data_IF_559414246367
#
_entry.id   IF_559414246367
#
_cell.length_a   1.000
_cell.length_b   1.000
_cell.length_c   1.000
_cell.angle_alpha   90.00
_cell.angle_beta   90.00
_cell.angle_gamma   90.00
#
_symmetry.space_group_name_H-M   'P 1'
#
loop_
_entity.id
_entity.type
_entity.pdbx_description
1 polymer ?
#
# COMPACT_ATOMS: atom_id res chain seq x y z
N UNK A 1 23.24 79.99 3.18
CA UNK A 1 22.23 79.93 3.04
C UNK A 1 22.43 78.08 3.20
N UNK A 2 23.91 77.60 3.66
CA UNK A 2 23.82 76.37 4.22
C UNK A 2 23.13 75.70 5.45
N UNK A 3 22.98 76.53 6.39
CA UNK A 3 22.26 76.50 7.83
C UNK A 3 20.26 76.10 8.15
N UNK A 4 20.06 76.72 6.90
CA UNK A 4 18.66 77.09 7.05
C UNK A 4 18.12 75.30 6.35
N UNK A 5 18.52 75.34 5.18
CA UNK A 5 18.06 73.75 4.65
C UNK A 5 18.24 72.37 5.76
N UNK A 6 19.41 72.38 6.34
CA UNK A 6 19.44 71.45 7.09
C UNK A 6 18.68 71.70 8.31
N UNK A 7 18.40 72.72 9.34
CA UNK A 7 17.34 72.84 10.23
C UNK A 7 15.99 72.37 9.74
N UNK A 8 15.30 72.88 8.42
CA UNK A 8 14.63 72.40 7.71
C UNK A 8 14.19 70.44 7.30
N UNK A 9 15.55 70.22 6.92
CA UNK A 9 15.62 68.86 7.10
C UNK A 9 15.28 67.98 8.17
N UNK A 10 16.28 68.59 9.24
CA UNK A 10 15.73 67.83 10.50
C UNK A 10 14.31 68.07 11.41
N UNK A 11 13.82 69.00 10.70
CA UNK A 11 12.10 69.14 11.64
C UNK A 11 10.95 68.38 10.25
N UNK A 12 11.72 67.86 9.43
CA UNK A 12 10.96 67.56 8.21
C UNK A 12 10.65 66.23 9.21
N UNK A 13 12.49 65.55 9.11
CA UNK A 13 12.63 64.30 9.66
C UNK A 13 11.66 63.73 11.28
N UNK A 14 11.79 64.55 11.74
CA UNK A 14 11.26 64.54 13.37
C UNK A 14 9.13 64.66 13.15
N UNK A 15 9.07 65.31 12.08
CA UNK A 15 8.06 65.06 12.05
C UNK A 15 7.33 63.82 11.46
N UNK A 16 8.20 63.98 10.26
CA UNK A 16 7.64 62.21 9.88
C UNK A 16 8.06 61.08 10.36
N UNK A 17 9.08 61.12 11.64
CA UNK A 17 9.06 60.00 12.10
C UNK A 17 7.81 60.15 13.60
N UNK A 18 7.44 60.80 13.77
CA UNK A 18 6.39 61.47 15.22
C UNK A 18 5.30 60.78 14.56
N UNK A 19 4.86 61.22 12.98
CA UNK A 19 3.85 60.56 11.79
C UNK A 19 3.83 59.30 12.16
N UNK A 20 4.83 58.65 11.64
CA UNK A 20 4.75 57.27 11.28
C UNK A 20 4.77 56.28 12.42
N UNK A 21 5.10 56.96 14.04
CA UNK A 21 5.03 56.44 15.41
C UNK A 21 3.78 56.45 15.75
N UNK A 22 3.37 57.40 15.57
CA UNK A 22 1.31 57.81 15.90
C UNK A 22 0.59 57.08 14.96
N UNK A 23 0.85 56.70 13.67
CA UNK A 23 0.02 55.82 12.79
C UNK A 23 0.27 54.21 13.05
N UNK A 24 1.87 54.09 13.44
CA UNK A 24 2.20 52.64 14.54
C UNK A 24 1.57 52.09 15.62
N UNK A 25 1.44 53.12 16.60
CA UNK A 25 0.80 53.16 17.39
C UNK A 25 -0.93 53.44 16.86
N UNK A 26 -1.28 54.14 16.13
CA UNK A 26 -2.91 53.84 15.99
C UNK A 26 -2.75 52.67 15.44
N UNK A 27 -2.07 51.78 14.58
CA UNK A 27 -2.52 50.45 14.27
C UNK A 27 -2.30 49.17 15.03
N UNK A 28 -1.50 48.99 16.12
CA UNK A 28 -1.31 48.63 17.27
C UNK A 28 -1.94 48.66 18.19
N UNK A 29 -2.98 49.80 18.48
CA UNK A 29 -4.27 50.03 19.41
C UNK A 29 -5.61 49.23 18.26
N UNK A 30 -5.75 49.33 17.24
CA UNK A 30 -6.62 48.69 16.23
C UNK A 30 -6.20 47.50 16.71
N UNK A 31 -5.16 46.87 16.44
CA UNK A 31 -4.87 45.72 16.30
C UNK A 31 -5.07 44.68 17.82
N UNK A 32 -5.09 45.58 18.81
CA UNK A 32 -5.52 44.48 20.13
C UNK A 32 -7.10 45.24 20.29
N UNK A 33 -7.52 45.99 19.60
CA UNK A 33 -8.94 45.68 19.94
C UNK A 33 -9.91 44.42 18.70
N UNK A 34 -8.80 44.25 17.85
CA UNK A 34 -9.72 43.38 16.86
C UNK A 34 -9.25 41.83 17.65
N UNK A 35 -7.82 41.82 18.17
CA UNK A 35 -7.53 40.76 19.03
C UNK A 35 -8.92 40.42 20.29
N UNK A 36 -9.17 41.51 21.01
CA UNK A 36 -10.18 41.12 22.09
C UNK A 36 -11.49 41.00 21.61
N UNK A 37 -12.12 41.13 20.08
CA UNK A 37 -12.99 41.20 19.75
C UNK A 37 -12.83 39.70 19.26
N UNK A 38 -11.80 39.32 18.88
CA UNK A 38 -12.14 37.89 18.35
C UNK A 38 -11.86 36.86 19.65
N UNK A 39 -11.16 36.90 20.55
CA UNK A 39 -11.35 36.45 21.39
C UNK A 39 -12.45 36.61 22.56
N UNK A 40 -12.87 37.64 22.43
CA UNK A 40 -14.80 37.39 22.94
C UNK A 40 -15.91 36.57 22.29
N UNK A 41 -15.54 37.16 20.66
CA UNK A 41 -16.91 35.97 19.74
C UNK A 41 -16.19 34.85 20.05
N UNK A 42 -14.79 34.49 20.32
CA UNK A 42 -14.67 32.98 20.46
C UNK A 42 -15.16 32.02 21.63
N UNK A 43 -15.07 32.69 22.97
CA UNK A 43 -15.64 32.48 23.75
C UNK A 43 -17.33 32.74 23.94
N UNK A 44 -18.09 33.55 23.25
CA UNK A 44 -18.80 33.14 22.95
C UNK A 44 -19.60 32.29 22.03
N UNK A 45 -18.94 32.20 21.05
CA UNK A 45 -19.57 30.53 20.03
C UNK A 45 -18.95 29.41 21.05
N UNK A 46 -18.04 29.40 21.69
CA UNK A 46 -17.91 28.34 22.65
C UNK A 46 -19.17 27.90 23.75
N UNK A 47 -18.90 28.88 24.58
CA UNK A 47 -20.64 29.05 25.53
C UNK A 47 -21.30 28.66 24.61
N UNK A 48 -21.82 29.30 22.93
CA UNK A 48 -23.22 28.63 22.62
C UNK A 48 -23.23 27.53 22.11
N UNK A 49 -21.96 26.71 21.82
CA UNK A 49 -21.57 25.56 21.40
C UNK A 49 -22.05 24.62 22.93
N UNK A 50 -21.26 25.07 24.11
CA UNK A 50 -22.06 23.78 25.13
C UNK A 50 -23.19 24.37 25.78
N UNK A 51 -23.47 25.52 25.46
CA UNK A 51 -25.16 25.81 25.60
C UNK A 51 -25.78 24.52 24.60
N UNK A 52 -25.20 24.71 23.41
CA UNK A 52 -26.62 23.56 22.43
C UNK A 52 -25.71 22.12 22.50
N UNK A 53 -24.68 22.01 23.09
CA UNK A 53 -25.00 20.42 23.66
C UNK A 53 -25.38 19.91 24.43
N UNK A 54 -25.12 21.17 26.06
CA UNK A 54 -26.27 20.85 27.15
C UNK A 54 -27.76 20.33 26.30
N UNK A 55 -28.39 21.68 26.04
CA UNK A 55 -29.54 21.25 25.34
C UNK A 55 -30.20 19.86 24.40
N UNK A 56 -29.09 19.77 23.70
CA UNK A 56 -28.79 18.73 22.75
C UNK A 56 -29.03 17.43 23.98
N UNK A 57 -28.15 17.89 25.09
CA UNK A 57 -28.15 16.09 25.82
C UNK A 57 -29.56 16.22 26.49
N UNK A 58 -30.26 17.49 26.91
CA UNK A 58 -31.49 17.48 27.72
C UNK A 58 -32.53 17.31 26.65
N UNK A 59 -32.73 17.87 25.37
CA UNK A 59 -33.36 17.37 24.39
C UNK A 59 -33.75 15.97 24.30
N UNK A 60 -32.42 14.68 24.54
CA UNK A 60 -32.02 13.19 24.38
C UNK A 60 -32.86 12.33 25.34
N UNK A 61 -33.90 13.27 26.31
CA UNK A 61 -34.77 12.43 27.20
C UNK A 61 -36.48 11.62 26.79
N UNK A 62 -36.13 12.00 24.96
CA UNK A 62 -37.28 11.20 24.12
C UNK A 62 -36.42 9.97 24.41
N UNK A 63 -37.63 8.57 24.44
CA UNK A 63 -36.97 7.71 23.92
C UNK A 63 -37.50 7.20 22.33
N UNK A 64 -36.56 7.48 22.11
CA UNK A 64 -36.56 7.47 20.34
C UNK A 64 -35.85 5.96 20.18
N UNK A 65 -37.23 5.26 19.87
CA UNK A 65 -37.34 4.08 19.08
C UNK A 65 -36.24 3.73 18.00
N UNK A 66 -35.29 2.88 18.21
CA UNK A 66 -34.83 2.91 17.06
C UNK A 66 -35.29 2.26 15.73
N UNK A 67 -34.77 3.81 15.02
CA UNK A 67 -35.30 4.18 13.68
C UNK A 67 -34.67 3.43 12.88
N UNK A 68 -34.46 2.23 12.32
CA UNK A 68 -34.01 1.62 11.54
C UNK A 68 -34.41 2.01 10.13
N UNK A 69 -33.90 2.75 9.88
CA UNK A 69 -33.60 3.79 8.53
C UNK A 69 -33.86 3.11 7.18
N UNK A 70 -33.60 1.33 6.92
CA UNK A 70 -33.37 0.55 6.04
C UNK A 70 -34.50 -0.43 5.96
N UNK A 71 -36.05 -0.20 5.94
CA UNK A 71 -37.27 -0.70 5.48
C UNK A 71 -37.35 -1.00 4.47
N UNK A 72 -36.50 -0.52 3.20
CA UNK A 72 -36.64 -1.03 1.73
C UNK A 72 -35.61 -1.72 1.69
N UNK A 73 -34.15 -2.53 2.55
CA UNK A 73 -33.14 -2.85 1.54
C UNK A 73 -33.25 -4.29 2.74
N UNK A 74 -33.20 -5.16 1.78
CA UNK A 74 -33.28 -6.70 2.24
C UNK A 74 -31.67 -7.11 2.52
N UNK A 75 -31.97 -7.66 3.90
CA UNK A 75 -30.70 -8.58 4.09
C UNK A 75 -30.40 -9.68 4.14
N UNK A 76 -31.38 -10.47 3.17
CA UNK A 76 -31.92 -12.12 2.68
C UNK A 76 -30.51 -12.72 2.70
N UNK A 77 -29.79 -11.96 1.54
CA UNK A 77 -28.95 -12.47 0.99
C UNK A 77 -27.42 -12.68 2.28
N UNK A 78 -27.09 -12.06 2.60
CA UNK A 78 -26.11 -11.99 3.71
C UNK A 78 -27.01 -12.89 5.20
N UNK A 79 -27.97 -13.08 5.65
CA UNK A 79 -28.85 -13.45 6.63
C UNK A 79 -29.37 -14.91 6.51
N UNK A 80 -29.71 -15.05 5.32
CA UNK A 80 -30.41 -16.27 4.98
C UNK A 80 -29.75 -17.00 4.29
N UNK A 81 -29.30 -16.55 2.57
CA UNK A 81 -28.65 -17.18 1.47
C UNK A 81 -27.57 -17.51 1.48
N UNK A 82 -26.64 -17.15 2.64
CA UNK A 82 -25.04 -17.31 2.11
C UNK A 82 -24.73 -18.47 3.72
N UNK A 83 -25.68 -18.61 4.95
CA UNK A 83 -26.22 -19.67 5.82
C UNK A 83 -26.89 -21.07 5.14
N UNK A 84 -27.76 -20.82 3.97
CA UNK A 84 -28.79 -21.87 3.13
C UNK A 84 -27.44 -22.85 3.04
N UNK A 85 -28.05 -24.16 2.99
CA UNK A 85 -27.17 -25.84 2.70
C UNK A 85 -26.41 -25.82 1.70
N UNK A 86 -27.84 -24.94 0.58
CA UNK A 86 -27.07 -24.90 -1.01
C UNK A 86 -26.05 -23.97 -1.52
N UNK A 87 -25.52 -22.85 -0.32
CA UNK A 87 -24.56 -22.20 -0.50
C UNK A 87 -23.30 -23.02 -0.05
N UNK A 88 -23.15 -24.19 -0.78
CA UNK A 88 -22.08 -24.89 -0.39
C UNK A 88 -20.37 -24.26 -0.44
N UNK A 89 -19.30 -24.65 -0.04
CA UNK A 89 -17.67 -24.19 0.36
C UNK A 89 -17.39 -23.19 -1.77
N UNK A 90 -18.10 -24.18 -2.58
CA UNK A 90 -17.16 -24.12 -3.50
C UNK A 90 -17.75 -22.60 -4.05
N UNK A 91 -19.22 -22.30 -4.28
CA UNK A 91 -19.78 -20.53 -4.11
C UNK A 91 -19.33 -19.89 -3.43
N UNK A 92 -19.25 -20.49 -1.74
CA UNK A 92 -18.06 -19.83 -0.43
C UNK A 92 -17.00 -19.44 -1.10
N UNK A 93 -16.41 -19.90 -1.54
CA UNK A 93 -14.72 -19.60 -2.09
C UNK A 93 -14.96 -18.84 -3.38
N UNK A 94 -15.63 -18.83 -4.24
CA UNK A 94 -16.15 -18.26 -5.90
C UNK A 94 -16.17 -16.59 -5.06
N UNK A 95 -17.29 -16.59 -4.04
CA UNK A 95 -17.33 -15.06 -3.49
C UNK A 95 -16.08 -14.13 -2.88
N UNK A 96 -16.06 -14.63 -1.98
CA UNK A 96 -14.90 -14.62 -0.85
C UNK A 96 -13.19 -15.03 -1.28
N UNK A 97 -13.27 -15.77 -1.81
CA UNK A 97 -11.53 -15.96 -2.28
C UNK A 97 -10.60 -17.00 -1.40
N UNK A 98 -11.74 -17.07 -0.10
CA UNK A 98 -10.86 -17.68 0.80
C UNK A 98 -11.91 -19.18 0.97
N UNK A 99 -11.49 -20.17 2.23
CA UNK A 99 -12.59 -21.08 2.81
C UNK A 99 -13.00 -20.14 4.03
N UNK A 100 -14.33 -20.80 4.00
CA UNK A 100 -14.53 -20.10 5.77
C UNK A 100 -14.16 -20.39 6.78
N UNK A 101 -13.56 -21.16 7.10
CA UNK A 101 -12.53 -21.66 8.28
C UNK A 101 -11.31 -20.68 8.59
N UNK A 102 -10.80 -20.17 6.99
CA UNK A 102 -9.99 -19.05 7.12
C UNK A 102 -10.51 -17.65 7.44
N UNK A 103 -11.84 -17.53 6.94
CA UNK A 103 -12.61 -15.96 6.97
C UNK A 103 -12.53 -16.47 8.60
N UNK A 104 -13.42 -16.64 9.23
CA UNK A 104 -13.59 -17.29 10.61
C UNK A 104 -12.07 -16.45 11.46
N UNK A 105 -11.16 -17.68 11.16
CA UNK A 105 -9.81 -17.17 11.97
C UNK A 105 -9.74 -15.66 11.98
N UNK A 106 -9.79 -15.14 10.82
CA UNK A 106 -9.80 -13.42 10.34
C UNK A 106 -11.00 -12.49 11.04
N UNK A 107 -12.00 -13.04 11.26
CA UNK A 107 -13.00 -12.55 11.78
C UNK A 107 -12.70 -12.55 13.32
N UNK A 108 -12.10 -13.63 14.10
CA UNK A 108 -11.77 -14.02 15.43
C UNK A 108 -10.29 -12.58 15.58
N UNK A 109 -9.46 -13.01 14.79
CA UNK A 109 -8.19 -11.84 15.28
C UNK A 109 -8.57 -10.24 15.30
N UNK A 110 -9.35 -10.22 13.87
CA UNK A 110 -9.91 -8.68 13.81
C UNK A 110 -10.63 -8.26 15.15
N UNK A 111 -11.77 -8.98 15.50
CA UNK A 111 -12.17 -9.01 16.71
C UNK A 111 -12.36 -8.03 17.50
N UNK A 112 -11.63 -7.93 18.54
CA UNK A 112 -11.39 -6.73 19.26
C UNK A 112 -11.05 -4.94 18.90
N UNK A 113 -10.67 -5.05 17.47
CA UNK A 113 -10.62 -3.77 16.95
C UNK A 113 -11.75 -3.41 16.11
N UNK A 114 -12.75 -4.11 15.48
CA UNK A 114 -13.94 -3.94 15.06
C UNK A 114 -15.20 -4.12 15.54
N UNK A 115 -15.20 -4.51 16.83
CA UNK A 115 -15.89 -4.51 17.61
C UNK A 115 -16.60 -2.96 17.90
N UNK A 116 -17.91 -3.05 17.83
CA UNK A 116 -18.62 -1.58 18.14
C UNK A 116 -19.54 -1.65 19.29
N UNK A 117 -19.88 -0.44 19.93
CA UNK A 117 -20.50 -0.94 21.19
C UNK A 117 -22.07 -0.18 20.48
N UNK A 118 -23.33 -0.71 21.02
CA UNK A 118 -24.84 -0.38 21.18
C UNK A 118 -24.68 0.28 21.73
N UNK A 119 -25.49 1.30 20.53
CA UNK A 119 -25.89 2.50 21.03
C UNK A 119 -27.52 2.92 21.26
N UNK A 120 -28.52 3.53 22.01
CA UNK A 120 -29.57 4.33 21.85
C UNK A 120 -29.75 4.49 20.61
N UNK A 121 -29.07 4.41 19.18
CA UNK A 121 -29.85 5.08 18.63
C UNK A 121 -29.63 3.77 17.07
N UNK A 122 -28.97 3.00 17.54
CA UNK A 122 -28.72 1.83 16.30
C UNK A 122 -27.96 0.84 16.94
N UNK A 123 -28.35 -1.01 16.46
CA UNK A 123 -27.50 -1.96 16.58
C UNK A 123 -26.06 -2.08 15.54
N UNK A 124 -25.38 -2.52 16.46
CA UNK A 124 -23.81 -2.19 15.69
C UNK A 124 -23.86 -3.78 14.45
N UNK A 125 -23.57 -3.31 13.49
CA UNK A 125 -23.26 -4.00 12.61
C UNK A 125 -22.69 -5.50 13.11
N UNK A 126 -22.72 -6.89 12.99
CA UNK A 126 -21.91 -7.59 13.66
C UNK A 126 -20.12 -7.74 13.24
N UNK A 127 -19.35 -7.95 13.81
CA UNK A 127 -18.11 -8.02 13.20
C UNK A 127 -18.04 -9.13 11.69
N UNK A 128 -18.66 -10.21 12.14
CA UNK A 128 -18.96 -11.42 10.56
C UNK A 128 -18.78 -10.51 9.55
N UNK A 129 -20.30 -9.85 10.11
CA UNK A 129 -20.61 -9.07 8.69
C UNK A 129 -19.81 -7.83 8.22
N UNK A 130 -19.41 -7.36 8.56
CA UNK A 130 -18.04 -6.14 8.49
C UNK A 130 -17.28 -7.16 8.17
N UNK A 131 -16.49 -7.98 8.12
CA UNK A 131 -15.58 -8.54 7.34
C UNK A 131 -16.22 -8.90 6.37
N UNK A 132 -17.21 -9.83 6.22
CA UNK A 132 -17.62 -10.04 5.13
C UNK A 132 -17.99 -9.08 4.03
N UNK A 133 -18.28 -8.19 4.33
CA UNK A 133 -18.59 -6.94 3.50
C UNK A 133 -17.29 -6.82 2.96
N UNK A 134 -16.40 -6.36 3.60
CA UNK A 134 -15.27 -5.84 2.92
C UNK A 134 -14.35 -6.71 2.17
N UNK A 135 -14.31 -8.63 2.60
CA UNK A 135 -13.72 -9.32 1.82
C UNK A 135 -14.24 -9.24 0.48
N UNK A 136 -15.51 -9.32 0.39
CA UNK A 136 -16.33 -9.66 -0.82
C UNK A 136 -16.51 -8.37 -1.62
N UNK A 137 -16.12 -7.15 -1.48
CA UNK A 137 -16.10 -5.75 -1.96
C UNK A 137 -14.20 -5.71 -2.56
N UNK A 138 -13.50 -6.53 -2.15
CA UNK A 138 -12.34 -7.20 -2.50
C UNK A 138 -12.17 -7.76 -3.20
N UNK A 139 -12.60 -9.19 -3.28
CA UNK A 139 -12.63 -10.41 -4.30
C UNK A 139 -13.68 -9.83 -5.04
N UNK A 140 -14.71 -8.91 -5.27
CA UNK A 140 -15.54 -8.98 -6.68
C UNK A 140 -15.02 -7.34 -7.50
N UNK A 141 -14.65 -6.56 -6.43
CA UNK A 141 -14.53 -5.35 -6.71
C UNK A 141 -15.55 -4.84 -7.69
N UNK A 142 -16.96 -4.68 -7.41
CA UNK A 142 -17.69 -4.06 -7.13
C UNK A 142 -18.44 -2.90 -6.95
N UNK A 143 -18.65 -1.93 -7.49
CA UNK A 143 -19.38 -0.87 -6.94
C UNK A 143 -20.17 -0.52 -5.54
N UNK A 144 -19.69 0.29 -4.55
CA UNK A 144 -20.12 -0.19 -3.17
C UNK A 144 -21.54 -0.12 -3.37
N UNK A 145 -22.39 0.60 -4.41
CA UNK A 145 -23.69 0.85 -4.05
C UNK A 145 -24.79 -1.07 -4.09
N UNK A 146 -23.89 -1.68 -5.18
CA UNK A 146 -24.06 -2.97 -5.56
C UNK A 146 -23.70 -4.08 -4.01
N UNK A 147 -23.01 -3.91 -3.43
CA UNK A 147 -22.61 -4.45 -2.36
C UNK A 147 -23.09 -4.23 -1.17
N UNK A 148 -23.86 -2.47 -1.05
CA UNK A 148 -24.66 -2.25 0.14
C UNK A 148 -26.18 -2.56 -0.18
N UNK A 149 -26.81 -2.81 -1.43
CA UNK A 149 -27.80 -3.64 -2.36
C UNK A 149 -28.06 -5.03 -1.39
N UNK A 150 -26.75 -6.04 -1.90
CA UNK A 150 -26.28 -7.41 -1.56
C UNK A 150 -26.82 -7.33 0.14
N UNK A 151 -25.67 -6.39 0.78
CA UNK A 151 -25.81 -6.86 2.35
C UNK A 151 -26.98 -6.42 3.31
N UNK A 152 -27.96 -5.50 2.31
CA UNK A 152 -28.71 -4.28 3.11
C UNK A 152 -28.18 -3.79 3.99
N UNK A 153 -27.33 -2.65 3.33
CA UNK A 153 -26.71 -1.91 3.48
C UNK A 153 -27.09 -0.55 3.30
N UNK A 154 -26.51 0.76 4.07
CA UNK A 154 -26.27 1.78 3.23
C UNK A 154 -24.89 1.78 2.31
N UNK A 155 -25.06 2.63 1.35
CA UNK A 155 -23.28 2.66 0.71
C UNK A 155 -22.03 3.01 1.59
N UNK A 156 -23.01 4.41 2.31
CA UNK A 156 -21.93 4.87 2.89
C UNK A 156 -20.98 4.09 4.41
N UNK A 157 -22.20 3.10 4.72
CA UNK A 157 -22.01 2.46 6.06
C UNK A 157 -21.07 1.25 5.20
N UNK A 158 -20.90 0.72 3.86
CA UNK A 158 -19.77 -0.34 2.89
C UNK A 158 -18.97 0.36 2.90
N UNK A 159 -18.68 1.73 1.91
CA UNK A 159 -17.52 2.62 1.98
C UNK A 159 -16.43 2.71 3.45
N UNK A 160 -17.47 3.03 4.36
CA UNK A 160 -16.74 3.25 5.99
C UNK A 160 -16.05 1.50 6.50
N UNK A 161 -17.02 0.36 5.89
CA UNK A 161 -16.75 -0.83 6.50
C UNK A 161 -15.23 -1.13 5.96
N UNK A 162 -15.04 -0.83 5.08
CA UNK A 162 -14.13 -1.97 3.96
C UNK A 162 -13.22 -0.41 4.22
N UNK A 163 -12.82 0.74 4.48
CA UNK A 163 -11.77 1.13 5.31
C UNK A 163 -11.05 1.19 6.45
N UNK A 164 -12.07 0.93 7.58
CA UNK A 164 -11.69 0.28 8.75
C UNK A 164 -11.20 -0.82 8.72
N UNK A 165 -11.92 -1.98 7.68
CA UNK A 165 -11.52 -3.47 7.65
C UNK A 165 -9.58 -3.12 7.26
N UNK A 166 -9.78 -2.41 6.43
CA UNK A 166 -8.28 -2.40 5.52
C UNK A 166 -7.02 -1.60 5.94
N UNK A 167 -7.79 -0.89 6.99
CA UNK A 167 -6.84 0.05 7.97
C UNK A 167 -6.34 -1.13 9.04
N UNK A 168 -7.50 -1.68 9.61
CA UNK A 168 -6.99 -2.67 10.81
C UNK A 168 -6.41 -3.94 10.47
N UNK A 169 -6.70 -4.23 9.18
CA UNK A 169 -5.58 -5.40 8.71
C UNK A 169 -4.63 -4.73 8.55
N UNK A 170 -3.88 -3.47 8.08
CA UNK A 170 -2.12 -2.91 8.22
C UNK A 170 -2.23 -2.95 9.46
N UNK A 171 -2.88 -2.65 10.50
CA UNK A 171 -2.15 -1.82 12.02
C UNK A 171 -1.81 -3.34 12.47
N UNK A 172 -2.68 -4.52 12.34
CA UNK A 172 -2.67 -6.00 12.97
C UNK A 172 -2.10 -6.99 13.06
N UNK A 173 -2.35 -6.78 11.19
CA UNK A 173 -2.03 -8.15 10.41
C UNK A 173 -0.53 -8.28 9.74
N UNK A 174 -0.65 -7.01 9.11
CA UNK A 174 0.87 -6.33 8.76
C UNK A 174 2.00 -7.35 8.83
N UNK A 175 2.18 -6.68 10.13
CA UNK A 175 3.71 -7.16 10.57
C UNK A 175 3.91 -8.21 10.92
N UNK A 176 3.07 -9.05 11.28
CA UNK A 176 3.22 -10.45 11.22
C UNK A 176 3.25 -11.74 9.75
N UNK A 177 2.29 -10.99 8.96
CA UNK A 177 2.46 -11.74 7.75
C UNK A 177 3.26 -11.08 6.47
N UNK A 178 3.65 -10.15 6.62
CA UNK A 178 4.58 -9.61 5.58
C UNK A 178 6.08 -9.09 6.62
N UNK A 179 7.05 -9.92 6.25
CA UNK A 179 8.23 -9.34 7.18
C UNK A 179 9.26 -10.17 6.39
N UNK A 180 10.59 -9.38 6.94
CA UNK A 180 11.53 -10.40 6.14
C UNK A 180 12.03 -10.85 6.68
N UNK A 181 12.72 -12.69 5.51
CA UNK A 181 12.95 -13.04 5.60
C UNK A 181 14.58 -13.56 6.33
N UNK A 182 14.56 -14.28 7.74
CA UNK A 182 15.62 -14.03 9.05
C UNK A 182 15.95 -15.92 9.32
N UNK A 183 16.86 -15.69 9.64
CA UNK A 183 17.97 -17.11 10.00
C UNK A 183 16.90 -18.51 9.38
N UNK A 184 16.74 -19.26 9.83
CA UNK A 184 16.04 -20.47 9.34
C UNK A 184 14.99 -20.08 7.90
N UNK A 185 14.30 -18.88 8.35
CA UNK A 185 13.15 -18.56 7.05
C UNK A 185 13.71 -18.32 5.93
N UNK A 186 14.97 -17.45 5.89
CA UNK A 186 15.63 -16.71 4.85
C UNK A 186 16.78 -18.24 4.45
N UNK A 187 17.28 -18.97 5.01
CA UNK A 187 17.65 -20.72 4.48
C UNK A 187 16.81 -21.22 3.61
N UNK A 188 15.64 -21.52 4.44
CA UNK A 188 14.29 -21.93 3.58
C UNK A 188 13.76 -21.42 2.01
N UNK A 189 14.19 -20.16 2.21
CA UNK A 189 13.61 -19.49 0.86
C UNK A 189 14.90 -19.33 0.30
N UNK A 190 16.10 -19.23 0.48
CA UNK A 190 17.34 -19.65 -0.30
C UNK A 190 17.23 -21.30 -1.46
N UNK A 191 17.00 -21.55 -0.59
CA UNK A 191 17.24 -23.40 -1.02
C UNK A 191 15.90 -23.60 -1.59
N UNK A 192 14.49 -22.94 -1.56
CA UNK A 192 13.36 -23.13 -2.80
C UNK A 192 13.64 -22.34 -3.24
N UNK A 193 14.61 -21.39 -3.79
CA UNK A 193 14.95 -20.86 -5.53
C UNK A 193 15.39 -21.68 -5.69
N UNK A 194 16.41 -22.04 -4.90
CA UNK A 194 17.89 -23.30 -5.86
C UNK A 194 17.18 -24.67 -6.18
N UNK A 195 15.86 -24.97 -5.41
CA UNK A 195 15.23 -26.19 -5.89
C UNK A 195 14.24 -26.37 -7.26
N UNK A 196 13.60 -24.98 -6.81
CA UNK A 196 12.34 -24.89 -7.84
C UNK A 196 12.74 -24.04 -9.19
N UNK A 197 13.65 -23.40 -8.92
CA UNK A 197 14.22 -22.43 -10.15
C UNK A 197 15.76 -22.75 -10.49
N UNK A 198 16.62 -23.35 -10.00
CA UNK A 198 17.90 -23.73 -10.26
C UNK A 198 18.48 -22.20 -9.99
N UNK A 199 18.23 -21.55 -9.40
CA UNK A 199 18.63 -20.22 -8.58
C UNK A 199 19.43 -19.92 -7.54
N UNK A 200 20.66 -20.17 -7.21
CA UNK A 200 21.32 -20.27 -6.08
C UNK A 200 21.49 -18.92 -5.44
N UNK A 201 21.65 -18.69 -4.10
CA UNK A 201 21.46 -17.52 -3.31
C UNK A 201 20.76 -16.58 -3.63
N UNK A 202 19.39 -17.04 -3.74
CA UNK A 202 18.16 -16.26 -4.26
C UNK A 202 17.46 -15.75 -3.06
N UNK A 203 17.17 -14.78 -2.02
CA UNK A 203 15.81 -14.14 -1.11
C UNK A 203 15.08 -14.13 -1.99
N UNK A 204 14.66 -13.79 -3.47
CA UNK A 204 12.95 -13.09 -3.46
C UNK A 204 13.70 -12.49 -4.86
N UNK A 205 12.41 -12.34 -5.91
CA UNK A 205 12.18 -11.13 -6.46
C UNK A 205 11.58 -10.15 -6.34
N UNK A 206 12.13 -8.85 -6.78
CA UNK A 206 11.62 -7.58 -6.79
C UNK A 206 10.90 -7.03 -7.77
N UNK A 207 10.25 -6.81 -7.98
CA UNK A 207 9.09 -5.72 -8.96
C UNK A 207 8.02 -4.75 -8.64
N UNK A 208 7.62 -3.70 -9.66
CA UNK A 208 6.57 -2.97 -9.54
C UNK A 208 5.38 -2.75 -9.90
N UNK A 209 4.53 -2.88 -9.03
CA UNK A 209 2.57 -2.79 -10.04
C UNK A 209 2.29 -2.03 -9.98
N UNK A 210 1.62 -1.52 -11.30
CA UNK A 210 0.73 0.04 -11.37
C UNK A 210 -0.71 -0.86 -11.09
N UNK A 211 -1.18 -0.09 -9.95
CA UNK A 211 -2.70 -0.14 -9.69
C UNK A 211 -3.24 0.78 -9.87
N UNK A 212 -4.65 0.56 -10.57
CA UNK A 212 -4.96 1.89 -11.62
C UNK A 212 -6.08 2.51 -10.52
N UNK A 213 -6.10 3.79 -10.79
CA UNK A 213 -6.91 4.49 -9.41
C UNK A 213 -7.89 5.34 -10.31
N UNK A 214 -9.05 6.06 -9.93
CA UNK A 214 -9.42 7.55 -10.89
C UNK A 214 -8.36 8.30 -10.13
N UNK A 215 -8.58 9.46 -11.42
CA UNK A 215 -7.85 10.74 -11.03
C UNK A 215 -7.65 11.11 -10.35
N UNK A 216 -6.56 11.72 -9.39
CA UNK A 216 -6.87 12.52 -7.81
C UNK A 216 -6.83 14.25 -8.44
N UNK A 217 -8.10 14.91 -7.11
CA UNK A 217 -8.23 16.19 -7.41
C UNK A 217 -7.45 17.04 -7.44
N UNK A 218 -5.80 16.74 -7.17
CA UNK A 218 -5.08 17.19 -6.85
C UNK A 218 -3.62 16.66 -7.33
N UNK A 219 -3.02 17.02 -8.30
CA UNK A 219 -1.40 16.42 -8.28
C UNK A 219 -1.67 15.14 -9.48
N UNK A 220 -2.89 15.15 -10.18
CA UNK A 220 -3.27 14.16 -11.34
C UNK A 220 -1.98 13.83 -12.02
N UNK A 221 -1.44 14.75 -12.65
CA UNK A 221 0.01 13.99 -13.48
C UNK A 221 0.67 13.45 -12.69
N UNK A 222 1.08 13.67 -11.71
CA UNK A 222 2.10 12.69 -10.80
C UNK A 222 1.27 10.99 -11.10
N UNK A 223 0.12 11.01 -10.96
CA UNK A 223 0.12 9.69 -10.68
C UNK A 223 -0.23 9.34 -12.19
N UNK A 224 0.03 9.43 -13.26
CA UNK A 224 -0.29 9.54 -14.44
C UNK A 224 1.18 8.74 -15.41
N UNK A 225 0.50 7.29 -15.69
CA UNK A 225 1.63 6.59 -15.77
C UNK A 225 2.47 6.76 -17.56
N UNK A 226 3.15 5.77 -17.65
CA UNK A 226 3.87 5.67 -19.17
C UNK A 226 2.96 4.72 -20.23
N UNK A 227 1.74 4.37 -19.42
CA UNK A 227 0.61 3.26 -20.42
C UNK A 227 -0.61 4.20 -20.50
N UNK A 228 -0.56 5.67 -19.85
CA UNK A 228 -1.68 6.57 -20.49
C UNK A 228 -2.76 6.47 -19.23
N UNK A 229 -2.58 5.42 -17.79
CA UNK A 229 -3.95 6.10 -17.23
C UNK A 229 -3.50 6.51 -15.51
N UNK A 230 -4.06 6.80 -14.91
CA UNK A 230 -3.45 6.93 -13.34
C UNK A 230 -3.84 6.09 -11.91
N UNK A 231 -2.14 6.25 -11.83
CA UNK A 231 -2.21 4.41 -10.94
C UNK A 231 -1.12 4.85 -9.81
N UNK A 232 -1.55 4.12 -9.25
CA UNK A 232 -0.14 4.30 -7.50
C UNK A 232 0.56 2.82 -8.30
N UNK A 233 1.93 2.73 -7.73
CA UNK A 233 3.02 1.74 -7.24
C UNK A 233 2.81 1.11 -6.35
N UNK A 234 2.61 -0.33 -6.42
CA UNK A 234 2.85 -1.25 -5.54
C UNK A 234 4.70 -2.01 -5.79
N UNK A 235 5.73 -1.99 -5.36
CA UNK A 235 6.58 -2.32 -5.27
C UNK A 235 6.90 -3.88 -4.19
N UNK A 236 6.90 -4.59 -4.92
CA UNK A 236 7.12 -5.57 -3.57
C UNK A 236 7.99 -6.43 -4.37
N UNK A 237 8.74 -6.98 -2.22
CA UNK A 237 9.83 -8.65 -2.97
C UNK A 237 9.05 -9.44 -2.32
N UNK A 238 9.29 -10.68 -3.34
CA UNK A 238 8.49 -11.88 -3.53
C UNK A 238 8.76 -13.14 -2.89
N UNK A 239 8.73 -14.30 -2.04
CA UNK A 239 10.01 -15.00 -1.93
C UNK A 239 9.07 -16.74 -2.98
N UNK A 240 9.65 -17.59 -2.84
CA UNK A 240 9.75 -18.94 -3.84
C UNK A 240 8.31 -19.50 -3.98
N UNK A 241 7.44 -19.01 -2.76
CA UNK A 241 6.08 -19.41 -2.92
C UNK A 241 5.08 -18.56 -2.64
N UNK A 242 5.49 -17.63 -3.57
CA UNK A 242 4.50 -16.33 -4.05
C UNK A 242 4.52 -15.60 -3.03
N UNK A 243 4.98 -15.27 -1.67
CA UNK A 243 4.51 -14.62 -0.48
C UNK A 243 5.38 -13.44 -0.71
N UNK A 244 4.19 -12.99 -0.23
CA UNK A 244 5.64 -11.27 0.10
C UNK A 244 6.20 -11.17 1.36
N UNK A 245 7.18 -10.54 0.96
CA UNK A 245 8.49 -10.43 2.07
C UNK A 245 8.68 -9.10 2.63
N UNK A 246 8.49 -8.01 1.39
CA UNK A 246 8.69 -6.39 1.92
C UNK A 246 7.66 -5.96 0.74
N UNK A 247 7.13 -4.80 1.00
CA UNK A 247 5.64 -4.32 0.56
C UNK A 247 5.79 -2.84 0.47
N UNK A 248 6.07 -1.84 -0.95
CA UNK A 248 6.12 -0.42 -0.53
C UNK A 248 5.10 0.07 -1.89
N UNK A 249 4.23 1.03 -0.66
CA UNK A 249 2.65 1.01 -1.83
C UNK A 249 2.32 2.64 -1.28
N UNK A 250 1.60 3.34 -2.44
CA UNK A 250 1.37 4.72 -2.37
C UNK A 250 2.14 5.32 -3.16
N UNK A 251 3.23 5.21 -4.02
CA UNK A 251 4.50 5.67 -5.26
C UNK A 251 3.00 6.43 -6.33
N UNK A 252 3.28 7.65 -6.81
CA UNK A 252 2.70 8.22 -7.88
C UNK A 252 3.27 7.44 -9.27
N UNK A 253 2.14 6.84 -10.07
CA UNK A 253 2.25 6.05 -11.18
C UNK A 253 3.31 6.78 -12.39
N UNK A 254 3.83 7.86 -12.11
CA UNK A 254 5.01 8.39 -13.13
C UNK A 254 6.42 8.18 -12.19
N UNK A 255 6.77 7.40 -11.38
CA UNK A 255 7.59 6.95 -10.30
C UNK A 255 8.54 6.10 -10.85
N UNK A 256 9.74 6.06 -11.23
CA UNK A 256 10.30 5.27 -11.40
C UNK A 256 10.89 3.57 -10.42
N UNK A 257 10.51 2.47 -10.72
CA UNK A 257 10.98 1.39 -9.70
C UNK A 257 12.53 1.48 -8.85
N UNK A 258 13.28 2.24 -9.80
CA UNK A 258 15.04 2.56 -8.90
C UNK A 258 14.89 3.43 -7.77
N UNK A 259 13.80 4.37 -8.40
CA UNK A 259 13.33 5.44 -7.12
C UNK A 259 12.44 5.18 -6.16
N UNK A 260 11.58 4.16 -6.27
CA UNK A 260 10.90 2.87 -5.16
C UNK A 260 11.94 2.24 -4.48
N UNK A 261 12.63 2.16 -5.42
CA UNK A 261 13.96 0.82 -4.20
C UNK A 261 14.80 1.70 -3.52
N UNK A 262 15.28 2.48 -3.81
CA UNK A 262 16.32 3.27 -2.69
C UNK A 262 15.41 4.31 -1.49
N UNK A 263 14.32 4.09 -1.53
CA UNK A 263 13.13 4.28 -0.57
C UNK A 263 12.67 3.11 0.10
N UNK A 264 13.12 1.75 -0.15
CA UNK A 264 12.21 0.54 0.55
C UNK A 264 13.27 -0.16 1.89
N UNK A 265 12.84 -0.91 1.96
CA UNK A 265 12.69 -1.35 3.19
C UNK A 265 14.23 -2.28 2.97
N UNK A 266 14.30 -3.06 2.16
CA UNK A 266 15.33 -3.93 1.74
C UNK A 266 16.86 -2.92 1.05
N UNK A 267 16.60 -1.78 0.33
CA UNK A 267 17.37 -1.27 0.36
C UNK A 267 18.29 -0.42 1.86
N UNK A 268 17.10 0.21 3.03
CA UNK A 268 17.93 0.90 3.35
C UNK A 268 18.64 -0.36 4.69
N UNK A 269 18.31 -1.41 4.53
CA UNK A 269 19.21 -2.29 5.18
C UNK A 269 20.42 -2.99 4.65
N UNK A 270 20.32 -2.64 3.39
CA UNK A 270 21.72 -3.13 2.86
C UNK A 270 22.66 -1.94 2.80
N UNK A 271 22.23 -1.07 3.09
CA UNK A 271 23.29 0.54 2.95
C UNK A 271 24.09 0.11 4.56
N UNK A 272 23.02 -0.61 5.55
CA UNK A 272 23.35 -0.58 6.54
C UNK A 272 24.26 -2.02 7.44
N UNK A 273 24.62 -2.65 5.51
CA UNK A 273 24.80 -4.24 5.92
C UNK A 273 24.30 -5.03 6.91
N UNK A 274 23.15 -4.56 6.88
CA UNK A 274 21.92 -6.17 7.70
C UNK A 274 20.85 -6.96 6.81
N UNK A 275 21.12 -6.62 5.55
CA UNK A 275 19.64 -6.82 4.50
C UNK A 275 20.48 -8.70 4.76
N UNK A 276 20.98 -8.86 4.58
CA UNK A 276 21.22 -10.60 4.14
C UNK A 276 22.96 -11.46 5.61
N UNK A 277 22.54 -11.89 6.21
CA UNK A 277 23.47 -12.38 6.62
C UNK A 277 24.88 -12.42 6.45
N UNK A 278 26.48 -12.02 6.69
CA UNK A 278 27.42 -12.37 5.12
C UNK A 278 28.15 -14.21 5.35
N UNK A 279 27.65 -14.69 6.50
CA UNK A 279 27.97 -16.61 6.80
C UNK A 279 27.26 -16.99 5.85
N UNK A 280 26.06 -16.63 5.11
CA UNK A 280 25.16 -17.34 4.49
C UNK A 280 26.30 -17.14 2.74
N UNK A 281 26.87 -16.08 2.42
CA UNK A 281 27.68 -16.07 1.58
C UNK A 281 28.33 -17.56 0.78
N UNK A 282 27.94 -17.94 -0.08
CA UNK A 282 29.04 -19.64 -0.92
C UNK A 282 29.58 -18.73 -1.92
N UNK A 283 30.99 -19.95 -2.14
CA UNK A 283 32.08 -19.78 -3.28
C UNK A 283 31.28 -20.14 -4.50
N UNK A 284 31.38 -19.75 -5.77
CA UNK A 284 30.79 -19.87 -6.62
C UNK A 284 32.12 -19.88 -8.14
N UNK A 285 32.59 -20.77 -8.24
CA UNK A 285 33.60 -20.61 -9.07
C UNK A 285 34.87 -19.80 -9.21
N UNK A 286 35.22 -20.13 -7.75
CA UNK A 286 35.88 -19.25 -6.96
C UNK A 286 35.65 -17.49 -6.67
N UNK A 287 34.42 -17.56 -6.64
CA UNK A 287 33.78 -15.74 -6.38
C UNK A 287 33.10 -15.95 -5.23
N UNK A 288 33.39 -14.89 -3.98
CA UNK A 288 32.09 -15.37 -3.12
C UNK A 288 30.88 -14.40 -3.48
N UNK A 289 29.55 -15.31 -3.52
CA UNK A 289 28.38 -14.84 -4.00
C UNK A 289 27.43 -14.59 -2.48
N UNK A 290 27.19 -13.38 -2.31
CA UNK A 290 26.36 -13.12 -1.21
C UNK A 290 24.74 -13.54 -1.72
N UNK A 291 23.98 -13.79 -0.25
CA UNK A 291 22.54 -13.83 -0.76
C UNK A 291 22.13 -12.71 -1.21
N UNK A 292 21.40 -12.82 -2.78
CA UNK A 292 20.90 -11.43 -3.15
C UNK A 292 19.31 -11.83 -3.65
N UNK A 293 18.48 -10.32 -3.95
CA UNK A 293 17.00 -10.65 -4.47
C UNK A 293 17.77 -10.00 -6.12
N UNK A 294 16.71 -11.08 -7.00
CA UNK A 294 16.60 -10.46 -8.36
C UNK A 294 15.63 -9.41 -9.10
N UNK A 295 15.75 -8.41 -9.53
CA UNK A 295 15.36 -7.29 -10.29
C UNK A 295 15.64 -7.60 -11.52
N UNK A 296 14.24 -6.74 -12.16
CA UNK A 296 14.87 -6.16 -13.45
C UNK A 296 15.30 -5.55 -13.93
N UNK A 297 15.41 -4.81 -15.20
CA UNK A 297 16.61 -4.40 -15.71
C UNK A 297 16.18 -3.10 -16.06
N UNK A 298 15.20 -2.83 -15.37
CA UNK A 298 14.93 -1.18 -14.69
C UNK A 298 15.86 -1.04 -13.49
N UNK A 299 16.20 -1.74 -12.47
CA UNK A 299 16.43 -1.79 -11.49
C UNK A 299 18.29 -1.31 -11.82
N UNK A 300 18.66 -1.04 -10.36
CA UNK A 300 20.61 -1.11 -10.67
C UNK A 300 21.06 -2.33 -10.73
N UNK A 301 22.44 -2.57 -10.85
CA UNK A 301 23.36 -3.85 -10.39
C UNK A 301 23.64 -3.60 -9.19
N UNK A 302 23.34 -4.17 -7.85
CA UNK A 302 24.20 -4.08 -6.60
C UNK A 302 23.89 -5.46 -5.86
N UNK A 303 25.18 -5.35 -4.71
CA UNK A 303 26.19 -6.15 -4.60
C UNK A 303 24.86 -7.13 -4.06
N UNK A 304 23.78 -7.06 -3.63
CA UNK A 304 22.29 -7.73 -3.14
C UNK A 304 21.46 -7.71 -4.30
N UNK A 305 21.03 -7.30 -5.31
CA UNK A 305 20.53 -7.04 -6.11
C UNK A 305 20.96 -7.05 -7.57
N UNK A 306 20.68 -8.42 -8.43
CA UNK A 306 21.27 -9.07 -9.17
C UNK A 306 20.39 -8.63 -10.68
N UNK A 307 20.57 -8.60 -11.85
CA UNK A 307 19.87 -8.59 -12.99
C UNK A 307 20.71 -8.64 -14.27
N UNK A 308 19.67 -9.01 -15.06
CA UNK A 308 20.54 -9.74 -16.55
C UNK A 308 21.19 -8.90 -17.01
N UNK A 309 22.07 -9.08 -17.89
CA UNK A 309 23.09 -8.61 -19.04
C UNK A 309 21.77 -7.86 -19.66
N UNK A 310 22.35 -6.44 -20.30
CA UNK A 310 21.62 -5.73 -21.09
C UNK A 310 21.95 -6.36 -22.22
N UNK A 311 20.50 -6.32 -23.01
CA UNK A 311 20.68 -7.13 -24.61
C UNK A 311 20.55 -5.60 -25.67
N UNK A 312 22.06 -5.38 -25.89
CA UNK A 312 21.88 -4.35 -27.32
C UNK A 312 22.63 -5.38 -28.84
N UNK A 313 21.77 -6.65 -28.98
CA UNK A 313 22.15 -7.27 -30.14
C UNK A 313 23.05 -8.29 -30.00
N UNK A 314 23.67 -8.38 -29.27
CA UNK A 314 25.44 -9.33 -29.48
C UNK A 314 25.87 -9.82 -27.68
N UNK A 315 24.51 -10.54 -27.21
CA UNK A 315 24.56 -11.51 -26.35
C UNK A 315 25.38 -12.98 -26.49
N UNK A 316 25.93 -12.78 -26.00
CA UNK A 316 26.72 -14.44 -26.08
C UNK A 316 25.52 -15.61 -25.67
N UNK A 317 25.59 -16.66 -26.21
CA UNK A 317 24.86 -18.23 -25.04
C UNK A 317 24.79 -17.63 -23.97
N UNK A 318 25.99 -17.67 -23.67
CA UNK A 318 26.31 -17.79 -21.84
C UNK A 318 25.77 -17.14 -20.89
N UNK A 319 25.52 -15.85 -21.69
CA UNK A 319 24.39 -14.60 -20.99
C UNK A 319 23.51 -14.73 -20.91
N UNK A 320 22.71 -14.77 -22.75
CA UNK A 320 21.60 -15.00 -22.90
C UNK A 320 20.86 -16.65 -22.16
N UNK A 321 21.70 -17.42 -21.89
CA UNK A 321 21.09 -18.45 -20.64
C UNK A 321 21.25 -18.21 -19.32
N UNK A 322 22.45 -17.19 -18.66
CA UNK A 322 22.10 -15.93 -17.70
C UNK A 322 20.69 -15.60 -17.79
N UNK A 323 20.48 -14.96 -18.41
CA UNK A 323 19.26 -14.05 -18.56
C UNK A 323 17.95 -14.94 -18.34
N UNK A 324 17.95 -16.04 -18.92
CA UNK A 324 16.56 -16.90 -19.15
C UNK A 324 16.48 -17.58 -17.78
N UNK A 325 17.71 -18.22 -16.95
CA UNK A 325 17.63 -18.52 -15.57
C UNK A 325 16.76 -17.51 -14.80
N UNK A 326 17.41 -16.40 -15.22
CA UNK A 326 16.95 -15.03 -13.75
C UNK A 326 15.62 -14.24 -14.39
N UNK A 327 15.24 -14.79 -15.39
CA UNK A 327 13.54 -14.10 -16.04
C UNK A 327 13.40 -15.67 -15.37
N UNK A 328 13.61 -16.72 -15.34
CA UNK A 328 12.55 -17.51 -14.98
C UNK A 328 12.19 -17.75 -13.20
N UNK A 329 13.57 -17.57 -13.00
CA UNK A 329 12.97 -17.11 -11.39
C UNK A 329 12.46 -16.21 -10.91
N UNK A 330 12.71 -14.94 -11.45
CA UNK A 330 12.06 -13.66 -11.20
C UNK A 330 10.60 -13.78 -12.04
N UNK A 331 9.97 -15.08 -12.55
CA UNK A 331 8.42 -15.21 -12.74
C UNK A 331 7.66 -15.60 -11.88
N UNK A 332 8.61 -15.94 -10.26
CA UNK A 332 8.13 -15.92 -8.93
C UNK A 332 7.39 -14.88 -8.60
N UNK A 333 7.29 -13.20 -9.31
CA UNK A 333 6.84 -11.95 -8.65
C UNK A 333 5.72 -11.78 -9.64
N UNK A 334 6.05 -11.95 -11.05
CA UNK A 334 4.77 -11.48 -11.89
C UNK A 334 3.83 -12.45 -11.26
N UNK A 335 3.76 -13.89 -11.25
CA UNK A 335 3.12 -14.83 -10.65
C UNK A 335 1.97 -13.95 -9.48
N UNK A 336 3.32 -13.56 -8.18
CA UNK A 336 2.42 -13.28 -7.27
C UNK A 336 1.49 -11.96 -7.51
N UNK A 337 1.56 -10.95 -8.20
CA UNK A 337 1.15 -10.15 -8.19
C UNK A 337 -0.64 -10.06 -9.48
N UNK A 338 -0.69 -11.31 -10.47
CA UNK A 338 -0.83 -12.06 -10.92
C UNK A 338 -2.04 -12.71 -10.20
N UNK A 339 -1.64 -13.08 -9.30
CA UNK A 339 -2.62 -13.70 -8.24
C UNK A 339 -3.41 -12.92 -7.32
N UNK A 340 -2.17 -11.83 -6.65
CA UNK A 340 -2.99 -11.24 -6.33
C UNK A 340 -4.13 -10.09 -6.72
N UNK A 341 -3.66 -9.48 -7.78
CA UNK A 341 -5.09 -9.01 -8.87
C UNK A 341 -6.17 -9.94 -9.10
N UNK A 342 -6.01 -11.84 -9.50
CA UNK A 342 -6.75 -12.46 -9.62
C UNK A 342 -7.63 -12.66 -8.18
N UNK A 343 -7.01 -12.63 -7.15
CA UNK A 343 -7.79 -12.76 -6.16
C UNK A 343 -8.72 -11.44 -5.54
N UNK A 344 -8.07 -10.37 -5.62
CA UNK A 344 -8.49 -9.41 -5.33
C UNK A 344 -9.01 -8.34 -6.38
N UNK A 345 -10.13 -8.78 -6.95
CA UNK A 345 -10.22 -8.46 -8.19
C UNK A 345 -10.27 -6.15 -7.99
N UNK A 346 -10.46 -6.11 -7.14
CA UNK A 346 -10.71 -4.86 -7.21
C UNK A 346 -9.48 -4.03 -7.47
N UNK A 347 -8.09 -4.63 -7.20
CA UNK A 347 -6.69 -4.60 -7.83
C UNK A 347 -6.90 -4.36 -9.63
N UNK A 348 -7.15 -5.26 -9.89
CA UNK A 348 -7.76 -5.17 -11.54
C UNK A 348 -8.35 -4.39 -11.89
N UNK A 349 -9.04 -3.39 -11.15
CA UNK A 349 -9.76 -2.24 -12.10
C UNK A 349 -9.42 -1.18 -11.15
N UNK A 350 -9.96 0.15 -12.02
CA UNK A 350 -9.68 1.22 -11.51
C UNK A 350 -10.68 1.38 -10.34
N UNK A 351 -10.01 1.79 -8.93
CA UNK A 351 -9.87 1.95 -8.25
C UNK A 351 -10.85 3.51 -7.91
N UNK A 352 -12.04 3.59 -7.77
CA UNK A 352 -12.89 4.51 -7.53
C UNK A 352 -13.16 4.77 -5.95
N UNK A 353 -11.98 5.17 -4.97
CA UNK A 353 -11.50 5.70 -4.04
C UNK A 353 -10.71 6.63 -3.53
N UNK A 354 -10.60 7.41 -2.75
CA UNK A 354 -9.76 8.69 -2.14
C UNK A 354 -8.26 8.03 -2.08
N UNK A 355 -7.27 8.46 -2.73
CA UNK A 355 -5.98 8.04 -2.86
C UNK A 355 -5.59 7.90 -1.90
N UNK A 356 -5.88 8.72 -0.58
CA UNK A 356 -5.37 8.33 1.14
C UNK A 356 -5.25 7.09 0.99
N UNK A 357 -6.91 6.29 0.48
CA UNK A 357 -7.30 4.93 0.83
C UNK A 357 -6.46 3.73 0.34
N UNK A 358 -6.13 3.78 -0.70
CA UNK A 358 -4.78 3.35 -1.52
C UNK A 358 -4.03 2.31 -1.12
N UNK A 359 -3.51 3.42 -0.61
CA UNK A 359 -2.36 1.91 0.40
C UNK A 359 -2.70 0.87 1.22
N UNK A 360 -4.06 1.49 2.28
CA UNK A 360 -4.24 0.39 2.78
C UNK A 360 -5.05 -0.73 2.56
N UNK A 361 -5.43 -0.29 1.42
CA UNK A 361 -6.38 -1.28 0.63
C UNK A 361 -5.35 -2.05 -0.14
N UNK A 362 -4.76 -1.65 -0.94
CA UNK A 362 -3.60 -2.62 -1.37
C UNK A 362 -2.76 -3.21 -0.68
N UNK A 363 -2.31 -2.78 0.94
CA UNK A 363 -1.42 -3.68 1.73
C UNK A 363 -2.32 -5.13 2.05
N UNK A 364 -3.53 -4.53 2.41
CA UNK A 364 -4.90 -5.11 3.53
C UNK A 364 -4.81 -6.39 1.85
N UNK A 365 -4.82 -5.57 1.09
CA UNK A 365 -4.98 -7.46 -0.36
C UNK A 365 -3.91 -8.04 -0.06
N UNK A 366 -2.26 -7.26 -0.06
CA UNK A 366 -0.93 -8.06 0.06
C UNK A 366 -1.33 -9.24 1.10
N UNK A 367 -1.41 -8.73 2.56
CA UNK A 367 -1.93 -9.41 3.98
C UNK A 367 -2.68 -10.78 3.70
N UNK A 368 -3.97 -10.39 3.02
CA UNK A 368 -4.97 -11.54 2.81
C UNK A 368 -4.61 -12.95 1.64
N UNK A 369 -3.58 -12.02 0.73
CA UNK A 369 -2.82 -13.02 -0.22
C UNK A 369 -1.78 -13.67 0.38
N UNK A 370 -0.73 -13.68 1.33
CA UNK A 370 -0.23 -14.22 2.14
C UNK A 370 -0.65 -15.25 3.20
N UNK A 371 -1.71 -14.48 4.09
CA UNK A 371 -2.96 -15.38 4.86
C UNK A 371 -2.78 -16.82 3.87
N UNK A 372 -3.35 -16.94 2.74
CA UNK A 372 -4.10 -17.34 2.12
C UNK A 372 -2.28 -18.48 1.22
N UNK A 373 -1.63 -18.56 0.89
CA UNK A 373 -0.32 -18.62 0.34
C UNK A 373 -0.39 -19.59 1.86
N UNK A 374 0.05 -18.84 2.58
CA UNK A 374 0.97 -19.92 3.86
C UNK A 374 -0.58 -21.02 4.76
N UNK A 375 -1.74 -20.83 4.43
CA UNK A 375 -2.68 -22.22 4.11
C UNK A 375 -2.87 -23.02 3.36
N UNK A 376 -1.85 -22.40 2.84
CA UNK A 376 -2.45 -23.64 0.95
C UNK A 376 -3.12 -23.54 0.29
N UNK A 377 -4.16 -22.50 0.51
CA UNK A 377 -5.31 -22.35 0.07
C UNK A 377 -5.14 -22.37 -2.00
N UNK A 378 -5.82 -23.35 -2.81
CA UNK A 378 -5.80 -23.63 -4.10
C UNK A 378 -6.29 -22.74 -4.50
N UNK A 379 -5.23 -21.78 -5.71
CA UNK A 379 -5.71 -20.88 -6.03
C UNK A 379 -6.47 -21.16 -7.85
N UNK A 380 -7.61 -20.75 -8.03
CA UNK A 380 -8.54 -21.05 -9.15
C UNK A 380 -7.55 -20.32 -10.30
N UNK A 381 -6.90 -20.79 -11.14
CA UNK A 381 -6.04 -20.37 -12.38
C UNK A 381 -6.77 -19.58 -13.34
N UNK A 382 -8.36 -20.00 -13.36
CA UNK A 382 -9.04 -18.99 -14.17
C UNK A 382 -9.30 -17.35 -13.82
N UNK A 383 -8.18 -17.49 -12.42
CA UNK A 383 -8.60 -15.64 -12.03
C UNK A 383 -6.89 -15.24 -12.26
N UNK A 384 -6.54 -15.95 -12.58
CA UNK A 384 -4.82 -15.13 -12.89
C UNK A 384 -5.18 -14.03 -13.91
N UNK A 385 -4.50 -13.03 -13.49
CA UNK A 385 -4.55 -11.68 -14.27
C UNK A 385 -2.94 -11.53 -14.77
N UNK A 386 -2.33 -11.44 -15.91
CA UNK A 386 -1.10 -11.10 -16.12
C UNK A 386 -0.89 -9.87 -15.96
N UNK A 387 0.34 -9.81 -15.36
CA UNK A 387 0.30 -8.23 -14.89
C UNK A 387 1.60 -7.65 -16.25
N UNK A 388 0.55 -6.21 -16.89
CA UNK A 388 1.18 -5.60 -18.21
C UNK A 388 2.42 -5.28 -17.82
N UNK A 389 3.22 -5.92 -18.74
CA UNK A 389 4.73 -5.53 -19.16
C UNK A 389 5.10 -3.59 -19.01
N UNK A 390 5.92 -3.12 -18.92
CA UNK A 390 6.53 -1.91 -18.85
C UNK A 390 7.31 -1.48 -20.08
N UNK A 391 7.67 -0.90 -20.55
CA UNK A 391 8.64 -0.91 -21.09
C UNK A 391 9.87 -0.12 -20.59
N UNK A 392 10.80 -1.12 -20.86
CA UNK A 392 12.00 -0.92 -19.66
C UNK A 392 12.76 0.68 -19.70
N UNK A 393 13.22 0.90 -18.75
CA UNK A 393 13.84 2.39 -18.69
C UNK A 393 15.37 2.05 -18.89
N UNK A 394 15.97 3.49 -18.88
CA UNK A 394 17.25 3.08 -19.18
C UNK A 394 18.31 2.40 -18.48
N UNK A 395 19.30 1.61 -19.15
CA UNK A 395 19.95 0.71 -18.13
C UNK A 395 20.97 1.09 -17.13
N UNK A 396 21.09 1.43 -15.94
CA UNK A 396 21.63 1.75 -14.73
C UNK A 396 22.96 0.88 -14.28
N UNK A 397 24.00 1.21 -14.40
CA UNK A 397 25.24 0.63 -14.62
C UNK A 397 25.47 0.58 -12.90
N UNK A 398 26.59 -1.14 -12.98
CA UNK A 398 26.64 -1.34 -11.57
C UNK A 398 28.46 -1.53 -10.88
N UNK A 399 28.73 -2.14 -9.94
CA UNK A 399 30.06 -2.09 -9.62
C UNK A 399 30.80 -2.96 -10.27
N UNK A 400 32.30 -3.09 -10.08
CA UNK A 400 32.45 -3.84 -11.18
C UNK A 400 32.76 -5.48 -10.14
N UNK A 401 32.59 -5.05 -8.92
CA UNK A 401 32.92 -6.27 -8.00
C UNK A 401 31.11 -7.26 -8.46
N UNK A 402 30.22 -7.09 -8.64
CA UNK A 402 28.84 -7.00 -8.72
C UNK A 402 28.80 -7.93 -10.11
N UNK A 403 29.47 -7.71 -11.32
CA UNK A 403 30.07 -7.48 -12.29
C UNK A 403 30.44 -9.27 -12.36
N UNK A 404 31.75 -9.66 -11.56
CA UNK A 404 31.95 -10.88 -11.49
C UNK A 404 30.95 -11.59 -10.64
N UNK A 405 30.68 -11.44 -9.94
CA UNK A 405 29.27 -12.22 -9.55
C UNK A 405 28.09 -12.63 -10.42
N UNK A 406 28.08 -11.56 -10.68
CA UNK A 406 27.13 -12.13 -11.94
C UNK A 406 27.76 -12.91 -13.30
N UNK A 407 28.96 -12.79 -13.31
CA UNK A 407 29.65 -13.23 -14.37
C UNK A 407 29.99 -15.28 -14.24
N UNK A 408 30.51 -15.24 -12.76
CA UNK A 408 30.49 -16.76 -11.63
C UNK A 408 29.00 -17.76 -12.35
N UNK A 409 27.76 -17.17 -11.68
CA UNK A 409 26.61 -17.51 -11.84
C UNK A 409 26.28 -17.88 -13.85
N UNK A 410 26.72 -16.88 -14.45
CA UNK A 410 26.58 -17.19 -15.93
C UNK A 410 27.57 -18.37 -16.12
N UNK A 411 28.96 -18.73 -15.78
CA UNK A 411 30.00 -19.64 -15.99
C UNK A 411 29.27 -20.79 -15.34
N UNK A 412 28.19 -21.13 -14.20
CA UNK A 412 27.64 -22.09 -13.32
C UNK A 412 26.55 -22.62 -13.97
N UNK A 413 25.46 -21.41 -14.64
CA UNK A 413 24.28 -22.35 -15.57
C UNK A 413 25.12 -22.75 -16.82
N UNK A 414 26.24 -22.59 -17.60
CA UNK A 414 26.35 -22.77 -18.86
C UNK A 414 27.20 -24.23 -18.84
N UNK A 415 27.79 -24.40 -17.84
CA UNK A 415 28.40 -26.05 -17.43
C UNK A 415 27.03 -26.84 -16.83
N UNK A 416 26.37 -26.17 -16.42
CA UNK A 416 24.62 -27.46 -16.28
C UNK A 416 24.07 -28.08 -17.10
N UNK A 417 23.99 -27.08 -18.50
CA UNK A 417 23.85 -27.24 -19.83
C UNK A 417 24.68 -28.23 -20.50
N UNK A 418 25.43 -28.19 -20.31
CA UNK A 418 26.64 -29.60 -21.12
C UNK A 418 26.23 -31.35 -19.79
#
# INVERSE_FOLDING_TARGET
MAGEQALFLFFMRQMFFFFVMRMYMRRRALGRRRIGRRRDRYHEIQRAAVFAAIAIAQAGQVDRAVRDRDETRTTAWWDTVVFHPAFDDKEWYRRFRMTRATFLRICDELEPRLVRTTTRLRTPIPVRKRVAVAIYWLASGDLFRTVADLFGLSTASVCNLVHDFCQVVVETLLPRYISWPKGEALRQTVNGYEQRWAFPQCAGAVDGTHIEVKAPSEGHTDYFNRKGYHSVVLQAVVDFCYRFTDINVGWPGCVHDARILRNSLPYRCAERGTLFPPEMTRVINGVPVPVMILGDPAYPLLPWLMKGYADNGHLSRRKTNFNFRLSSARMTVECAFGRLKGRWRCLAKSLDVDISKVPNIVSACCVLHNILEMNREEFDQAWFMPDEEVPQAPVVHGEARTHAVRDALADLFAAEDL
#
